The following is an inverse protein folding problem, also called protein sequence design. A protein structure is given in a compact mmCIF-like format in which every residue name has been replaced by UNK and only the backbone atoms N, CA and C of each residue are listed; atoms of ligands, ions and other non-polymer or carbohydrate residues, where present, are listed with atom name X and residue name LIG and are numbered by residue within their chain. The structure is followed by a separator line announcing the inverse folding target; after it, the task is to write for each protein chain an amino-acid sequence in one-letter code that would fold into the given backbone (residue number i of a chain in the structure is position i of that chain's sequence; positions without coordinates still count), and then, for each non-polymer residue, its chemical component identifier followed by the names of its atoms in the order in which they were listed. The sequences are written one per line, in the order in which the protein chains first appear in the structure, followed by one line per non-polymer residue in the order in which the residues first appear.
data_IF_081282575535
#
_entry.id   IF_081282575535
#
_cell.length_a   1.000
_cell.length_b   1.000
_cell.length_c   1.000
_cell.angle_alpha   90.00
_cell.angle_beta   90.00
_cell.angle_gamma   90.00
#
_symmetry.space_group_name_H-M   'P 1'
#
loop_
_entity.id
_entity.type
_entity.pdbx_description
1 polymer ?
#
# COMPACT_ATOMS: atom_id res chain seq x y z
N UNK A 1 -9.29 -15.79 -20.39
CA UNK A 1 -9.18 -14.96 -18.91
C UNK A 1 -7.74 -15.33 -18.04
N UNK A 2 -6.69 -14.61 -17.65
CA UNK A 2 -5.56 -15.11 -17.21
C UNK A 2 -5.82 -15.25 -15.39
N UNK A 3 -5.42 -16.57 -15.54
CA UNK A 3 -5.33 -16.85 -13.61
C UNK A 3 -4.81 -16.15 -12.86
N UNK A 4 -4.26 -14.83 -13.10
CA UNK A 4 -3.35 -13.79 -12.52
C UNK A 4 -3.80 -13.13 -11.30
N UNK A 5 -5.56 -13.23 -11.28
CA UNK A 5 -5.98 -12.31 -10.49
C UNK A 5 -6.82 -12.86 -9.85
N UNK A 6 -7.48 -12.73 -8.73
CA UNK A 6 -8.45 -13.51 -7.78
C UNK A 6 -9.30 -12.16 -7.12
N UNK A 7 -10.56 -11.83 -6.77
CA UNK A 7 -11.18 -10.98 -6.00
C UNK A 7 -11.59 -11.63 -4.75
N UNK A 8 -10.90 -11.10 -3.63
CA UNK A 8 -11.77 -12.04 -2.20
C UNK A 8 -12.38 -10.48 -1.69
N UNK A 9 -13.65 -11.05 -1.02
CA UNK A 9 -14.31 -10.07 0.34
C UNK A 9 -13.58 -10.64 1.63
N UNK A 10 -12.82 -9.36 2.32
CA UNK A 10 -12.12 -9.45 3.56
C UNK A 10 -13.19 -8.68 4.61
N UNK A 11 -13.25 -9.11 5.94
CA UNK A 11 -14.18 -8.77 7.05
C UNK A 11 -13.22 -8.53 8.24
N UNK A 12 -13.91 -7.44 8.81
CA UNK A 12 -12.99 -7.01 9.76
C UNK A 12 -13.38 -7.64 10.84
N UNK A 13 -12.71 -7.92 12.17
CA UNK A 13 -12.56 -8.57 12.98
C UNK A 13 -13.44 -7.93 14.14
N UNK A 14 -14.58 -8.33 14.76
CA UNK A 14 -14.87 -6.90 15.29
C UNK A 14 -14.39 -7.39 17.39
N UNK A 15 -13.49 -8.27 17.18
CA UNK A 15 -12.95 -8.77 18.86
C UNK A 15 -11.64 -8.57 18.48
N UNK A 16 -10.93 -8.43 17.77
CA UNK A 16 -9.62 -8.51 17.56
C UNK A 16 -9.11 -7.17 18.24
N UNK A 17 -7.69 -7.56 18.50
CA UNK A 17 -6.79 -6.75 19.64
C UNK A 17 -5.82 -6.16 18.14
N UNK A 18 -6.00 -5.31 17.73
CA UNK A 18 -5.68 -4.85 16.10
C UNK A 18 -4.02 -5.21 16.34
N UNK A 19 -3.16 -4.03 16.76
CA UNK A 19 -2.04 -4.36 17.52
C UNK A 19 -1.63 -5.59 17.60
N UNK A 20 -1.85 -6.63 18.30
CA UNK A 20 -1.50 -8.08 19.00
C UNK A 20 -1.73 -8.79 17.65
N UNK A 21 -2.02 -8.53 16.35
CA UNK A 21 -2.78 -9.61 15.55
C UNK A 21 -1.82 -8.76 14.22
N UNK A 22 -1.69 -7.60 14.42
CA UNK A 22 -0.54 -7.19 13.50
C UNK A 22 1.04 -7.67 13.71
N UNK A 23 1.16 -7.38 14.85
CA UNK A 23 2.82 -8.24 15.42
C UNK A 23 3.01 -9.80 15.11
N UNK A 24 1.77 -10.38 15.39
CA UNK A 24 1.95 -12.43 15.11
C UNK A 24 1.81 -11.81 13.81
N UNK A 25 0.91 -11.35 12.82
CA UNK A 25 1.03 -11.05 10.95
C UNK A 25 2.74 -10.58 10.63
N UNK A 26 3.39 -9.88 11.54
CA UNK A 26 4.67 -9.09 11.07
C UNK A 26 5.89 -10.29 11.29
N UNK A 27 5.44 -11.48 12.63
CA UNK A 27 6.66 -12.15 12.93
C UNK A 27 6.45 -13.46 11.94
N UNK A 28 5.07 -13.88 11.44
CA UNK A 28 4.72 -15.21 10.48
C UNK A 28 5.29 -15.02 8.86
N UNK A 29 5.29 -13.70 8.85
CA UNK A 29 5.91 -13.09 6.88
C UNK A 29 7.12 -13.03 7.30
N UNK A 30 7.97 -12.62 8.61
CA UNK A 30 9.10 -12.50 8.74
C UNK A 30 10.13 -14.30 8.88
N UNK A 31 9.05 -15.01 9.47
CA UNK A 31 9.94 -16.36 9.63
C UNK A 31 9.50 -16.97 8.15
N UNK A 32 8.78 -16.08 7.23
CA UNK A 32 8.42 -17.29 5.85
C UNK A 32 9.48 -16.41 4.83
N UNK A 33 10.19 -15.05 5.73
CA UNK A 33 11.41 -14.42 4.53
C UNK A 33 10.29 -13.14 3.23
N UNK A 34 9.30 -13.22 3.77
CA UNK A 34 8.28 -12.21 2.92
C UNK A 34 8.44 -10.67 3.81
N UNK A 35 8.74 -9.98 2.44
CA UNK A 35 8.85 -8.37 3.15
C UNK A 35 7.26 -7.82 3.02
N UNK A 36 6.38 -7.63 3.60
CA UNK A 36 5.54 -6.94 3.47
C UNK A 36 5.46 -5.14 3.72
N UNK A 37 5.10 -4.62 2.36
CA UNK A 37 5.09 -3.27 2.44
C UNK A 37 3.78 -3.01 2.16
N UNK A 38 3.13 -1.87 2.90
CA UNK A 38 2.23 -1.14 3.14
C UNK A 38 2.36 0.14 2.20
N UNK A 39 1.62 0.19 0.97
CA UNK A 39 1.62 1.61 0.48
C UNK A 39 0.14 2.22 0.41
N UNK A 40 0.56 3.82 1.07
CA UNK A 40 -0.85 4.17 1.53
C UNK A 40 -0.56 5.42 0.69
N UNK A 41 -1.56 6.57 0.22
CA UNK A 41 -1.94 8.05 -0.07
C UNK A 41 -3.56 8.23 -0.63
N UNK A 42 -3.21 9.59 -1.01
CA UNK A 42 -4.79 9.75 -1.02
C UNK A 42 -4.94 9.28 -2.31
N UNK A 43 -6.38 8.92 -3.43
CA UNK A 43 -6.76 8.36 -4.12
C UNK A 43 -5.88 9.65 -5.37
N UNK A 44 -5.79 9.02 -6.74
CA UNK A 44 -5.00 9.71 -7.46
C UNK A 44 -3.79 10.37 -7.90
N UNK A 45 -2.98 9.93 -6.22
CA UNK A 45 -1.58 10.34 -5.77
C UNK A 45 -1.00 9.46 -7.35
N UNK A 46 -1.18 8.60 -7.49
CA UNK A 46 -0.22 7.40 -8.38
C UNK A 46 0.34 6.17 -8.13
N UNK A 47 -0.26 5.80 -7.24
CA UNK A 47 -0.19 4.14 -6.47
C UNK A 47 0.30 3.40 -7.04
N UNK A 48 -0.77 2.67 -8.49
CA UNK A 48 -0.78 1.92 -9.20
C UNK A 48 0.22 2.52 -10.13
N UNK A 49 -0.27 3.47 -10.32
CA UNK A 49 1.60 3.88 -11.60
C UNK A 49 2.62 3.48 -11.08
N UNK A 50 3.31 3.72 -10.02
CA UNK A 50 4.12 3.89 -9.14
C UNK A 50 4.64 2.41 -8.76
N UNK A 51 3.77 1.41 -9.11
CA UNK A 51 3.53 -0.06 -8.68
C UNK A 51 3.87 -0.59 -9.65
N UNK A 52 3.29 -0.08 -10.90
CA UNK A 52 3.59 -1.22 -12.14
C UNK A 52 5.05 -0.74 -12.54
N UNK A 53 5.44 0.10 -12.56
CA UNK A 53 7.07 0.84 -12.52
C UNK A 53 7.83 -0.06 -11.96
N UNK A 54 7.50 0.14 -10.37
CA UNK A 54 8.15 -0.66 -9.51
C UNK A 54 9.00 -2.13 -10.03
N UNK A 55 7.07 -2.82 -9.82
CA UNK A 55 7.57 -4.49 -9.90
C UNK A 55 8.41 -4.59 -11.41
N UNK A 56 8.21 -3.61 -12.04
CA UNK A 56 8.55 -4.28 -13.97
C UNK A 56 10.35 -4.12 -13.71
N UNK A 57 10.87 -3.30 -12.75
CA UNK A 57 12.19 -3.02 -12.64
C UNK A 57 12.37 -4.02 -12.03
N UNK A 58 11.68 -4.68 -10.49
CA UNK A 58 12.59 -5.52 -9.54
C UNK A 58 12.26 -7.18 -9.93
N UNK A 59 10.96 -7.06 -10.94
CA UNK A 59 10.70 -8.56 -11.23
C UNK A 59 11.32 -9.60 -11.51
N UNK A 60 12.81 -9.45 -11.76
CA UNK A 60 13.90 -10.17 -12.35
C UNK A 60 14.41 -10.43 -11.18
N UNK A 61 14.49 -10.10 -9.95
CA UNK A 61 15.72 -10.11 -8.79
C UNK A 61 14.14 -10.62 -7.78
N UNK A 62 13.44 -10.18 -7.70
CA UNK A 62 12.39 -11.02 -6.48
C UNK A 62 11.41 -11.83 -7.43
N UNK A 63 10.33 -12.05 -6.20
CA UNK A 63 9.16 -12.83 -6.54
C UNK A 63 8.24 -11.97 -5.70
N UNK A 64 7.25 -11.21 -6.59
CA UNK A 64 6.58 -10.09 -6.36
C UNK A 64 4.70 -10.24 -6.07
N UNK A 65 4.21 -10.27 -5.23
CA UNK A 65 2.68 -10.44 -5.21
C UNK A 65 2.04 -9.43 -4.50
N UNK A 66 0.95 -8.61 -5.17
CA UNK A 66 0.41 -7.32 -5.02
C UNK A 66 -1.29 -7.95 -4.02
N UNK A 67 -1.53 -7.22 -2.78
CA UNK A 67 -2.68 -6.98 -2.23
C UNK A 67 -3.66 -5.54 -2.84
N UNK A 68 -4.73 -5.66 -3.60
CA UNK A 68 -5.12 -4.32 -3.72
C UNK A 68 -6.29 -4.45 -3.22
N UNK A 69 -6.18 -3.13 -2.20
CA UNK A 69 -7.46 -2.56 -1.78
C UNK A 69 -8.20 -1.64 -2.11
N UNK A 70 -9.51 -2.48 -2.37
CA UNK A 70 -10.40 -0.98 -2.52
C UNK A 70 -12.26 -0.98 -2.12
N UNK A 71 -12.33 -0.08 -1.74
CA UNK A 71 -14.00 -0.57 -1.77
C UNK A 71 -14.75 -1.29 -2.34
N UNK A 72 -15.10 -1.34 -3.66
CA UNK A 72 -15.61 -2.01 -4.88
C UNK A 72 -14.73 -2.13 -6.32
N UNK A 73 -13.75 -1.43 -6.39
CA UNK A 73 -13.43 -1.60 -7.89
C UNK A 73 -12.19 -2.32 -7.96
N UNK A 74 -12.12 -2.77 -8.88
CA UNK A 74 -10.77 -3.62 -9.24
C UNK A 74 -10.09 -3.46 -10.65
N UNK A 75 -10.23 -2.07 -10.86
CA UNK A 75 -9.49 -1.15 -11.90
C UNK A 75 -8.05 -1.40 -11.76
N UNK A 76 -7.42 -1.28 -10.37
CA UNK A 76 -6.59 -0.83 -10.26
C UNK A 76 -5.28 -2.57 -10.63
N UNK A 77 -6.49 -3.70 -9.37
CA UNK A 77 -5.62 -5.02 -9.79
C UNK A 77 -5.36 -5.48 -11.09
N UNK A 78 -6.56 -5.08 -12.00
CA UNK A 78 -6.27 -5.49 -13.57
C UNK A 78 -5.48 -4.58 -13.86
N UNK A 79 -5.04 -3.77 -13.83
CA UNK A 79 -3.95 -2.87 -14.32
C UNK A 79 -2.26 -3.62 -13.87
N UNK A 80 -2.62 -4.14 -12.88
CA UNK A 80 -1.16 -4.68 -12.38
C UNK A 80 -0.90 -6.12 -12.89
N UNK A 81 -2.07 -6.98 -13.14
CA UNK A 81 -1.81 -8.59 -13.46
C UNK A 81 -1.84 -8.21 -15.20
N UNK A 82 -2.14 -7.22 -15.82
CA UNK A 82 -1.92 -6.96 -17.34
C UNK A 82 -0.50 -6.42 -17.59
N UNK A 83 0.00 -5.17 -17.07
CA UNK A 83 1.05 -4.72 -17.16
C UNK A 83 2.43 -5.07 -16.51
N UNK A 84 2.41 -6.63 -15.37
CA UNK A 84 2.83 -6.68 -14.88
C UNK A 84 2.86 -8.56 -14.70
N UNK A 85 4.16 -9.25 -14.50
CA UNK A 85 4.01 -10.62 -14.41
C UNK A 85 3.74 -11.27 -12.54
N UNK A 86 3.70 -10.14 -11.62
CA UNK A 86 2.95 -10.12 -10.39
C UNK A 86 1.85 -11.05 -10.39
N UNK A 87 1.88 -11.86 -9.14
CA UNK A 87 0.35 -12.30 -8.56
C UNK A 87 -0.15 -11.21 -8.15
N UNK A 88 -1.38 -11.05 -8.28
CA UNK A 88 -2.13 -9.94 -8.17
C UNK A 88 -3.88 -10.32 -7.50
N UNK A 89 -4.32 -9.93 -6.34
CA UNK A 89 -5.89 -10.03 -6.33
C UNK A 89 -6.33 -8.81 -5.48
N UNK A 90 -7.15 -9.01 -5.78
CA UNK A 90 -8.24 -8.19 -5.17
C UNK A 90 -8.66 -8.05 -3.67
N UNK A 91 -8.85 -7.44 -2.93
CA UNK A 91 -9.11 -7.05 -1.69
C UNK A 91 -10.17 -6.25 -1.45
N UNK A 92 -11.88 -6.64 -1.91
CA UNK A 92 -13.00 -5.86 -1.42
C UNK A 92 -12.94 -5.68 0.21
N UNK A 93 -13.04 -4.30 0.56
CA UNK A 93 -13.50 -4.14 1.79
C UNK A 93 -15.04 -3.96 3.00
N UNK A 94 -15.99 -4.04 1.68
CA UNK A 94 -17.51 -4.36 1.65
C UNK A 94 -17.62 -2.77 2.47
N UNK A 95 -16.85 -1.81 1.88
CA UNK A 95 -17.44 -0.26 2.27
C UNK A 95 -16.77 0.30 3.64
N UNK A 96 -15.48 -0.81 4.00
CA UNK A 96 -14.12 0.34 4.92
C UNK A 96 -13.26 0.67 4.00
N UNK A 97 -12.86 2.08 4.51
CA UNK A 97 -11.92 2.88 3.86
C UNK A 97 -10.65 2.63 4.68
N UNK A 98 -10.14 1.67 4.90
CA UNK A 98 -9.03 0.95 5.72
C UNK A 98 -9.34 -0.73 5.54
N UNK A 99 -7.52 -1.22 5.68
CA UNK A 99 -7.69 -2.89 6.42
C UNK A 99 -7.19 -2.42 7.50
N UNK A 100 -7.94 -3.39 8.68
CA UNK A 100 -6.76 -3.91 9.69
C UNK A 100 -5.85 -5.02 9.70
N UNK A 101 -5.35 -5.76 10.67
CA UNK A 101 -4.14 -6.42 10.89
C UNK A 101 -4.97 -8.32 10.11
N UNK A 102 -6.18 -8.52 10.59
CA UNK A 102 -7.28 -9.59 10.43
C UNK A 102 -7.27 -9.66 8.63
N UNK A 103 -7.83 -8.02 8.19
CA UNK A 103 -8.36 -8.30 6.58
C UNK A 103 -6.86 -8.57 5.90
N UNK A 104 -5.83 -7.66 6.30
CA UNK A 104 -5.03 -8.23 5.63
C UNK A 104 -3.96 -9.33 5.76
N UNK A 105 -4.32 -10.17 6.66
CA UNK A 105 -3.77 -11.48 6.78
C UNK A 105 -4.50 -12.61 5.97
N UNK A 106 -6.02 -12.11 6.00
CA UNK A 106 -6.93 -12.99 4.90
C UNK A 106 -6.16 -12.80 3.26
N UNK A 107 -6.22 -11.66 2.94
CA UNK A 107 -4.97 -11.49 1.82
C UNK A 107 -3.98 -11.92 1.64
N UNK A 108 -2.71 -11.81 2.31
CA UNK A 108 -2.00 -12.72 2.49
C UNK A 108 -1.91 -14.00 2.42
N UNK A 109 -3.20 -15.08 2.97
CA UNK A 109 -3.27 -16.55 2.69
C UNK A 109 -3.36 -16.47 1.63
N UNK A 110 -4.66 -16.10 1.10
CA UNK A 110 -5.12 -15.87 -0.85
C UNK A 110 -4.01 -15.77 -1.71
N UNK A 111 -3.19 -14.92 -1.22
CA UNK A 111 -1.61 -14.56 -2.08
C UNK A 111 -0.88 -15.57 -2.08
N UNK A 112 -1.07 -16.41 -1.21
CA UNK A 112 0.06 -17.66 -0.50
C UNK A 112 1.51 -16.92 -0.61
N UNK A 113 2.29 -16.13 0.29
CA UNK A 113 3.08 -15.23 0.22
C UNK A 113 4.31 -16.10 0.38
N UNK A 114 4.27 -17.48 0.70
CA UNK A 114 5.36 -18.25 1.04
C UNK A 114 6.76 -18.36 0.37
N UNK A 115 6.48 -18.51 -1.13
CA UNK A 115 7.46 -18.35 -1.95
C UNK A 115 7.56 -16.81 -2.56
N UNK A 116 7.03 -15.75 -1.86
CA UNK A 116 7.25 -14.29 -2.34
C UNK A 116 8.49 -13.94 -1.53
N UNK A 117 9.17 -13.14 -2.02
CA UNK A 117 10.38 -11.72 -1.39
C UNK A 117 9.56 -10.96 -0.90
N UNK A 118 8.64 -10.35 -1.95
CA UNK A 118 8.00 -9.23 -1.40
C UNK A 118 6.40 -9.14 -1.81
N UNK A 119 5.69 -9.18 -0.90
CA UNK A 119 4.42 -8.64 -0.98
C UNK A 119 3.97 -7.30 -0.96
N UNK A 120 3.12 -6.32 -1.78
CA UNK A 120 2.92 -5.29 -1.77
C UNK A 120 1.30 -5.24 -1.04
N UNK A 121 0.49 -4.38 -0.41
CA UNK A 121 -0.48 -3.86 -0.27
C UNK A 121 -0.73 -2.41 -1.15
N UNK A 122 -1.47 -2.12 -1.83
CA UNK A 122 -1.94 -0.92 -1.63
C UNK A 122 -3.06 -0.95 -0.86
N UNK A 123 -2.82 -0.60 -0.26
CA UNK A 123 -3.68 0.53 0.37
C UNK A 123 -5.02 1.52 -0.05
N UNK A 124 -6.33 1.04 0.96
CA UNK A 124 -7.39 2.15 0.52
C UNK A 124 -7.07 3.45 -0.08
N UNK A 125 -7.39 4.17 -1.21
CA UNK A 125 -7.13 5.58 -1.13
C UNK A 125 -7.44 6.60 -0.51
N UNK A 126 -6.93 6.81 1.03
CA UNK A 126 -7.60 7.65 2.11
C UNK A 126 -6.07 7.87 2.87
N UNK A 127 -6.35 9.44 3.15
CA UNK A 127 -5.25 10.02 4.61
C UNK A 127 -5.56 9.87 5.85
N UNK A 128 -6.78 9.62 6.01
CA UNK A 128 -7.13 9.60 7.11
C UNK A 128 -7.25 7.81 8.23
N UNK A 129 -8.50 7.45 7.75
CA UNK A 129 -9.18 5.89 7.88
C UNK A 129 -7.07 4.59 8.24
N UNK A 130 -6.62 5.10 7.05
CA UNK A 130 -5.14 3.55 7.08
C UNK A 130 -4.13 3.93 7.72
N UNK A 131 -4.19 5.63 8.37
CA UNK A 131 -3.39 5.70 9.43
C UNK A 131 -3.49 5.19 10.59
N UNK A 132 -4.58 4.59 11.15
CA UNK A 132 -4.89 4.37 12.43
C UNK A 132 -5.14 3.23 12.19
N UNK A 133 -4.89 2.16 11.77
CA UNK A 133 -4.63 0.27 11.72
C UNK A 133 -3.74 -0.28 10.96
N UNK A 134 -2.62 -0.50 12.12
CA UNK A 134 -1.63 -1.21 12.04
C UNK A 134 -1.73 -2.64 10.78
N UNK A 135 -1.52 -2.35 9.40
CA UNK A 135 -1.66 -3.95 9.12
C UNK A 135 -0.97 -5.01 8.80
N UNK A 136 -0.17 -4.95 10.09
CA UNK A 136 1.38 -5.93 10.12
C UNK A 136 2.21 -5.95 9.02
N UNK A 137 2.13 -4.76 8.11
CA UNK A 137 3.37 -4.36 7.22
C UNK A 137 5.18 -4.51 8.15
N UNK A 138 6.01 -4.87 7.32
CA UNK A 138 7.25 -4.64 7.06
C UNK A 138 7.78 -3.23 7.36
N UNK A 139 7.11 -2.48 6.35
CA UNK A 139 7.04 -0.77 6.24
C UNK A 139 6.13 -0.55 5.63
N UNK A 140 5.56 0.89 6.23
CA UNK A 140 4.57 2.06 5.50
C UNK A 140 5.44 2.78 4.94
N UNK A 141 4.47 2.93 3.56
CA UNK A 141 5.38 3.99 2.51
C UNK A 141 4.22 4.46 2.02
N UNK A 142 4.71 6.21 1.98
CA UNK A 142 3.37 7.02 1.79
C UNK A 142 3.53 7.94 0.53
N UNK A 143 2.47 7.94 -0.16
CA UNK A 143 3.00 8.62 -1.82
C UNK A 143 2.35 10.14 -1.74
N UNK A 144 2.77 11.15 -1.48
CA UNK A 144 2.33 12.42 -1.59
C UNK A 144 2.67 13.26 -3.25
N UNK A 145 2.05 13.42 -4.10
CA UNK A 145 1.98 14.28 -5.52
C UNK A 145 1.84 15.58 -5.23
N UNK A 146 2.88 16.31 -5.98
CA UNK A 146 2.81 17.47 -6.10
C UNK A 146 1.23 18.59 -6.42
N UNK A 147 0.38 17.70 -7.17
CA UNK A 147 -0.96 18.74 -7.61
C UNK A 147 -1.46 18.61 -6.38
N UNK A 148 -1.16 17.76 -5.08
CA UNK A 148 -1.97 17.41 -3.74
C UNK A 148 -1.52 18.72 -2.89
N UNK A 149 -0.64 19.30 -3.17
CA UNK A 149 -0.03 20.56 -2.12
C UNK A 149 0.85 19.73 -1.07
N UNK A 150 1.82 20.77 -0.65
CA UNK A 150 3.10 20.50 0.25
C UNK A 150 2.54 20.45 1.65
N UNK A 151 1.02 21.19 1.79
CA UNK A 151 0.50 21.30 3.10
C UNK A 151 -0.08 19.96 3.71
N UNK A 152 -0.59 18.62 2.83
CA UNK A 152 -0.63 17.56 3.56
C UNK A 152 -0.30 17.34 4.76
N UNK A 153 1.20 16.99 4.68
CA UNK A 153 1.92 16.62 6.24
C UNK A 153 0.85 17.17 7.19
N UNK A 154 0.63 18.71 6.96
CA UNK A 154 0.07 19.56 8.25
C UNK A 154 -1.42 19.41 8.22
N UNK A 155 -1.83 18.74 7.13
CA UNK A 155 -3.21 18.52 7.35
C UNK A 155 -3.35 17.08 7.99
N UNK A 156 -2.93 15.88 7.75
CA UNK A 156 -3.14 14.62 7.82
C UNK A 156 -1.74 14.14 8.89
N UNK A 157 -1.65 14.69 9.81
CA UNK A 157 0.12 14.45 10.69
C UNK A 157 -0.28 13.27 10.99
N UNK A 158 -0.88 12.25 11.53
CA UNK A 158 -0.98 11.04 11.51
C UNK A 158 -0.51 10.29 10.54
N UNK A 159 -0.87 10.04 9.24
CA UNK A 159 -0.61 9.52 8.30
C UNK A 159 0.71 9.48 7.69
N UNK A 160 1.76 10.89 7.83
CA UNK A 160 3.17 11.18 7.31
C UNK A 160 4.05 10.90 8.84
N UNK A 161 3.58 10.68 10.32
CA UNK A 161 4.65 9.74 10.79
C UNK A 161 4.71 8.75 11.16
N UNK A 162 3.01 8.17 10.67
CA UNK A 162 3.59 6.47 10.52
C UNK A 162 4.30 5.84 9.68
N UNK A 163 4.72 6.57 8.67
CA UNK A 163 5.45 6.15 7.45
C UNK A 163 6.78 6.41 7.72
N UNK A 164 7.60 4.83 7.18
CA UNK A 164 8.77 4.82 7.62
C UNK A 164 9.31 5.65 6.22
N UNK A 165 8.95 5.97 4.92
CA UNK A 165 9.33 6.62 3.66
C UNK A 165 7.97 7.44 3.06
N UNK A 166 8.60 8.31 2.70
CA UNK A 166 7.55 9.29 1.48
C UNK A 166 8.12 9.68 0.53
N UNK A 167 7.43 8.96 -0.90
CA UNK A 167 7.48 9.34 -2.12
C UNK A 167 6.91 10.47 -2.48
N UNK A 168 7.38 11.64 -3.08
CA UNK A 168 6.83 12.73 -3.75
C UNK A 168 6.62 12.13 -4.98
N UNK A 169 5.40 12.43 -6.02
CA UNK A 169 5.30 11.74 -6.80
C UNK A 169 4.94 13.13 -8.20
N UNK A 170 4.91 12.73 -9.52
CA UNK A 170 4.27 13.65 -10.41
C UNK A 170 5.45 14.95 -10.10
N UNK A 171 6.82 14.92 -9.88
CA UNK A 171 7.57 16.09 -9.79
C UNK A 171 8.18 16.63 -11.19
N UNK A 172 7.46 16.14 -12.31
CA UNK A 172 7.67 16.57 -13.65
C UNK A 172 6.40 18.28 -13.93
N UNK A 173 5.73 17.94 -13.04
CA UNK A 173 4.42 19.31 -13.15
C UNK A 173 4.86 20.01 -11.83
N UNK A 174 6.13 20.51 -11.41
CA UNK A 174 6.21 21.15 -10.09
C UNK A 174 6.06 22.36 -10.64
N UNK A 175 6.69 22.89 -11.69
CA UNK A 175 6.33 24.47 -12.05
C UNK A 175 5.21 24.78 -12.72
N UNK A 176 4.15 24.08 -12.50
CA UNK A 176 2.76 24.48 -12.54
C UNK A 176 2.07 25.06 -11.13
N UNK A 177 2.53 24.00 -9.87
CA UNK A 177 1.93 23.96 -8.69
C UNK A 177 2.67 24.80 -7.91
N UNK A 178 2.55 25.45 -6.70
CA UNK A 178 2.67 26.03 -5.50
C UNK A 178 3.57 24.91 -4.63
N UNK A 179 4.35 24.22 -4.99
CA UNK A 179 5.10 23.08 -4.35
C UNK A 179 6.36 23.40 -3.61
N UNK A 180 6.44 23.74 -2.00
CA UNK A 180 8.27 23.35 -1.51
C UNK A 180 8.56 21.97 -1.79
N UNK A 181 9.80 21.69 -2.03
CA UNK A 181 10.68 20.35 -2.23
C UNK A 181 11.53 20.64 -1.16
N UNK A 182 11.58 21.57 -0.47
CA UNK A 182 12.42 21.85 0.34
C UNK A 182 12.07 21.76 1.94
N UNK A 183 10.69 21.43 1.91
CA UNK A 183 9.71 21.57 2.81
C UNK A 183 10.66 20.51 3.90
N UNK A 184 10.35 21.26 5.39
CA UNK A 184 10.68 20.36 6.21
C UNK A 184 9.69 19.63 7.09
N UNK A 185 9.15 18.64 6.49
CA UNK A 185 8.24 18.08 7.44
C UNK A 185 8.80 16.94 8.23
N UNK A 186 8.48 16.83 9.36
CA UNK A 186 8.64 15.71 11.00
C UNK A 186 8.32 14.13 10.19
N UNK A 187 9.00 13.92 8.61
CA UNK A 187 8.82 12.80 8.16
C UNK A 187 9.59 11.36 8.38
N UNK A 188 9.64 10.56 8.53
CA UNK A 188 10.72 9.55 8.54
C UNK A 188 10.90 9.10 6.97
N UNK A 189 12.48 9.53 6.03
CA UNK A 189 12.47 9.47 5.18
C UNK A 189 11.88 9.59 3.65
N UNK A 190 12.57 10.53 2.90
CA UNK A 190 11.41 11.44 1.58
C UNK A 190 12.30 10.70 0.57
N UNK A 191 11.98 10.35 0.00
CA UNK A 191 12.41 10.01 -1.73
C UNK A 191 11.37 10.97 -2.61
N UNK A 192 12.11 11.63 -3.39
CA UNK A 192 11.68 12.09 -4.17
C UNK A 192 12.19 11.75 -5.73
#
# INVERSE_FOLDING_TARGET
MTDKMKIIEVKQSVFADNDADAEKLRKELKSEKTFLLNLMSAPGSGKTTTLVQTINRLEKDLKIGVMEADIDSDVDAYTIAEKTNAKSIQLHTGGMCHLDADMTRQGVKELDTKDLDLAILENVGNLVCPAEFDTGASMNVCILSVPEGDDKPLKYPLMFTICDAMIINKIDVCDYFDFDMDNKWDVCGIIA
#
